data_IF_815258788971
#
_entry.id   IF_815258788971
#
_cell.length_a   1.000
_cell.length_b   1.000
_cell.length_c   1.000
_cell.angle_alpha   90.00
_cell.angle_beta   90.00
_cell.angle_gamma   90.00
#
_symmetry.space_group_name_H-M   'P 1'
#
loop_
_entity.id
_entity.type
_entity.pdbx_description
1 polymer ?
#
# COMPACT_ATOMS: atom_id res chain seq x y z
N UNK A 1 -19.82 -3.86 17.13
CA UNK A 1 -19.25 -2.52 17.92
C UNK A 1 -17.77 -2.63 17.88
N UNK A 2 -17.28 -1.70 16.98
CA UNK A 2 -15.41 -2.11 17.25
C UNK A 2 -15.18 -0.18 17.65
N UNK A 3 -14.13 -0.69 18.60
CA UNK A 3 -13.95 1.18 19.35
C UNK A 3 -12.37 1.17 19.00
N UNK A 4 -12.20 2.46 18.94
CA UNK A 4 -10.33 3.08 18.51
C UNK A 4 -10.35 4.20 19.50
N UNK A 5 -8.79 4.24 19.88
CA UNK A 5 -8.70 5.50 20.82
C UNK A 5 -7.91 6.31 20.52
N UNK A 6 -8.02 7.39 20.00
CA UNK A 6 -7.57 8.43 19.49
C UNK A 6 -6.66 9.32 20.68
N UNK A 7 -5.07 8.71 20.47
CA UNK A 7 -4.17 9.61 21.15
C UNK A 7 -3.59 10.82 19.82
N UNK A 8 -2.88 11.66 21.30
CA UNK A 8 -2.19 12.81 20.67
C UNK A 8 -0.88 13.24 21.13
N UNK A 9 0.15 12.96 20.44
CA UNK A 9 1.56 13.20 21.00
C UNK A 9 1.84 14.32 20.28
N UNK A 10 1.84 15.60 21.45
CA UNK A 10 2.64 17.05 20.88
C UNK A 10 4.28 16.91 20.96
N UNK A 11 4.96 15.74 21.49
CA UNK A 11 6.10 16.04 22.13
C UNK A 11 7.14 15.59 21.01
N UNK A 12 8.22 16.86 20.35
CA UNK A 12 8.79 16.90 19.37
C UNK A 12 8.10 17.45 17.72
N UNK A 13 6.60 17.51 18.18
CA UNK A 13 6.03 17.82 16.96
C UNK A 13 6.46 19.21 16.69
N UNK A 14 7.30 19.46 15.80
CA UNK A 14 7.51 21.12 14.43
C UNK A 14 6.93 21.16 13.32
N UNK A 15 5.63 22.25 13.30
CA UNK A 15 5.44 22.48 11.96
C UNK A 15 4.25 23.32 11.97
N UNK A 16 3.45 23.47 10.53
CA UNK A 16 2.31 23.70 10.50
C UNK A 16 1.00 22.78 10.80
N UNK A 17 1.33 21.79 11.24
CA UNK A 17 0.57 20.23 11.76
C UNK A 17 0.14 19.88 12.71
N UNK A 18 1.01 20.71 13.95
CA UNK A 18 0.76 20.30 15.23
C UNK A 18 -0.21 20.83 16.42
N UNK A 19 -0.49 22.03 15.28
CA UNK A 19 -2.00 22.47 16.51
C UNK A 19 -3.46 22.80 15.23
N UNK A 20 -3.33 21.52 15.14
CA UNK A 20 -5.02 21.51 13.88
C UNK A 20 -5.81 20.70 14.07
N UNK A 21 -6.65 20.48 14.33
CA UNK A 21 -8.13 20.21 14.72
C UNK A 21 -8.06 18.82 13.71
N UNK A 22 -8.69 17.90 14.23
CA UNK A 22 -8.63 16.13 13.44
C UNK A 22 -10.50 16.46 13.08
N UNK A 23 -10.26 17.04 11.74
CA UNK A 23 -11.75 17.03 11.22
C UNK A 23 -12.46 15.60 10.35
N UNK A 24 -11.58 15.16 9.79
CA UNK A 24 -12.00 13.81 8.90
C UNK A 24 -11.03 12.92 9.22
N UNK A 25 -11.49 11.95 9.10
CA UNK A 25 -11.12 10.08 9.06
C UNK A 25 -11.40 9.42 7.96
N UNK A 26 -11.05 8.49 7.35
CA UNK A 26 -11.06 7.63 6.11
C UNK A 26 -10.45 6.23 6.59
N UNK A 27 -11.13 5.34 6.32
CA UNK A 27 -10.83 3.50 6.12
C UNK A 27 -10.63 3.36 5.11
N UNK A 28 -9.35 2.89 4.59
CA UNK A 28 -9.48 1.47 3.57
C UNK A 28 -10.64 0.38 3.96
N UNK A 29 -11.63 0.10 2.53
CA UNK A 29 -12.61 -0.29 3.25
C UNK A 29 -13.08 -1.92 1.90
N UNK A 30 -13.13 -3.21 2.49
CA UNK A 30 -13.59 -3.86 1.49
C UNK A 30 -15.20 -3.22 0.51
N UNK A 31 -15.38 -3.43 -0.73
CA UNK A 31 -15.86 -3.12 -1.48
C UNK A 31 -17.77 -3.26 -1.34
N UNK A 32 -17.57 -4.77 -0.62
CA UNK A 32 -18.46 -5.52 0.02
C UNK A 32 -19.49 -5.08 1.36
N UNK A 33 -18.96 -4.08 1.85
CA UNK A 33 -19.32 -2.83 2.86
C UNK A 33 -20.20 -1.96 2.35
N UNK A 34 -20.32 -1.64 1.54
CA UNK A 34 -21.00 -0.72 0.47
C UNK A 34 -22.45 -1.21 0.28
N UNK A 35 -22.90 -2.69 0.30
CA UNK A 35 -23.86 -2.96 0.16
C UNK A 35 -25.39 -2.33 0.97
N UNK A 36 -26.18 -2.18 -0.41
CA UNK A 36 -26.96 -1.21 0.52
C UNK A 36 -28.06 -1.58 1.36
N UNK A 37 -28.45 -3.01 1.75
CA UNK A 37 -28.85 -3.24 3.32
C UNK A 37 -27.63 -3.17 4.55
N UNK A 38 -26.70 -2.84 3.99
CA UNK A 38 -25.39 -3.11 5.45
C UNK A 38 -25.42 -1.72 5.48
N UNK A 39 -25.78 -1.32 7.18
CA UNK A 39 -25.48 -0.10 7.85
C UNK A 39 -24.39 -0.20 8.02
N UNK A 40 -23.19 1.47 8.51
CA UNK A 40 -22.24 1.57 9.37
C UNK A 40 -22.52 3.03 10.19
N UNK A 41 -22.84 2.93 11.37
CA UNK A 41 -22.41 4.28 12.52
C UNK A 41 -21.42 4.92 13.15
N UNK A 42 -21.01 5.84 13.17
CA UNK A 42 -20.20 6.19 14.22
C UNK A 42 -20.40 6.90 15.06
N UNK A 43 -19.89 6.80 16.12
CA UNK A 43 -19.99 7.55 17.90
C UNK A 43 -18.32 7.77 17.75
N UNK A 44 -18.69 9.03 18.60
CA UNK A 44 -17.44 9.35 19.06
C UNK A 44 -17.78 10.10 20.66
N UNK A 45 -17.18 9.11 21.60
CA UNK A 45 -17.34 8.82 23.16
C UNK A 45 -18.17 8.95 23.46
N UNK A 46 -19.04 8.17 22.75
CA UNK A 46 -20.69 7.49 22.66
C UNK A 46 -21.75 8.21 22.09
N UNK A 47 -21.15 9.06 21.83
CA UNK A 47 -22.58 10.50 20.81
C UNK A 47 -21.89 9.97 19.30
N UNK A 48 -23.85 9.77 18.63
CA UNK A 48 -23.39 9.64 17.46
C UNK A 48 -22.77 11.01 16.54
N UNK A 49 -22.00 10.61 15.37
CA UNK A 49 -21.08 11.83 14.58
C UNK A 49 -22.33 12.66 14.25
N UNK A 50 -22.51 13.68 13.91
CA UNK A 50 -23.09 14.97 13.10
C UNK A 50 -23.51 14.48 11.88
N UNK A 51 -22.52 13.89 10.98
CA UNK A 51 -22.24 13.65 10.01
C UNK A 51 -22.69 12.24 9.49
N UNK A 52 -23.24 11.06 9.37
CA UNK A 52 -22.50 9.47 9.31
C UNK A 52 -21.68 9.38 8.18
N UNK A 53 -21.23 8.33 8.69
CA UNK A 53 -20.63 7.52 7.59
C UNK A 53 -20.89 7.09 5.69
N UNK A 54 -19.74 7.80 5.13
CA UNK A 54 -19.99 7.65 3.60
C UNK A 54 -19.13 6.57 3.20
N UNK A 55 -19.34 5.92 2.67
CA UNK A 55 -18.93 4.96 1.62
C UNK A 55 -18.71 5.42 0.39
N UNK A 56 -16.84 6.17 -0.42
CA UNK A 56 -17.09 6.12 -1.86
C UNK A 56 -15.89 5.53 -2.29
N UNK A 57 -16.26 5.32 -3.59
CA UNK A 57 -15.57 4.65 -4.58
C UNK A 57 -14.43 5.86 -5.16
N UNK A 58 -13.43 5.33 -5.18
CA UNK A 58 -11.99 6.42 -5.26
C UNK A 58 -11.60 5.34 -6.66
N UNK A 59 -11.51 6.16 -7.73
CA UNK A 59 -10.53 5.63 -8.82
C UNK A 59 -8.72 6.34 -8.63
N UNK A 60 -8.39 5.35 -8.82
CA UNK A 60 -6.36 5.86 -8.73
C UNK A 60 -6.15 5.62 -10.14
N UNK A 61 -5.13 6.61 -10.48
CA UNK A 61 -4.43 7.66 -11.99
C UNK A 61 -4.06 5.87 -12.77
N UNK A 62 -4.07 4.82 -12.34
CA UNK A 62 -3.98 3.81 -12.95
C UNK A 62 -5.22 2.76 -13.59
N UNK A 63 -6.62 4.29 -13.29
CA UNK A 63 -8.12 2.91 -13.47
C UNK A 63 -8.77 2.12 -12.55
N UNK A 64 -7.71 1.58 -11.47
CA UNK A 64 -8.21 0.78 -10.46
C UNK A 64 -8.91 1.52 -9.26
N UNK A 65 -9.78 0.85 -8.50
CA UNK A 65 -10.32 1.63 -7.82
C UNK A 65 -10.47 1.18 -6.26
N UNK A 66 -10.74 2.41 -4.83
CA UNK A 66 -10.85 1.54 -3.90
C UNK A 66 -11.96 2.18 -3.41
N UNK A 67 -12.66 1.53 -1.96
CA UNK A 67 -13.91 1.90 -1.21
C UNK A 67 -12.78 2.55 -0.19
N UNK A 68 -13.50 3.84 0.62
CA UNK A 68 -12.86 4.39 1.08
C UNK A 68 -14.37 5.00 2.23
N UNK A 69 -14.23 4.47 3.17
CA UNK A 69 -15.32 5.07 4.42
C UNK A 69 -14.67 6.23 5.13
N UNK A 70 -15.49 7.24 5.04
CA UNK A 70 -15.04 8.63 5.10
C UNK A 70 -16.24 8.91 6.87
N UNK A 71 -15.50 9.49 7.43
CA UNK A 71 -16.08 10.29 8.70
C UNK A 71 -15.85 11.68 8.42
N UNK A 72 -16.39 12.45 8.33
CA UNK A 72 -16.22 13.73 8.39
C UNK A 72 -16.71 15.01 9.97
N UNK A 73 -16.52 16.13 9.60
CA UNK A 73 -17.09 17.04 10.90
C UNK A 73 -16.90 16.77 11.96
N UNK A 74 -15.75 16.12 12.37
CA UNK A 74 -15.25 15.71 13.55
C UNK A 74 -15.08 16.86 14.84
N UNK A 75 -13.96 17.76 14.17
CA UNK A 75 -13.95 19.24 15.12
C UNK A 75 -13.09 18.57 16.34
N UNK A 76 -12.60 17.81 16.12
CA UNK A 76 -11.48 17.24 17.74
C UNK A 76 -9.96 18.00 17.25
N UNK A 77 -10.09 18.57 18.86
CA UNK A 77 -8.48 19.43 18.84
C UNK A 77 -7.90 18.71 19.81
N UNK A 78 -6.63 19.41 19.98
CA UNK A 78 -5.72 18.68 21.03
C UNK A 78 -6.25 18.39 22.66
N UNK A 79 -7.72 19.11 22.58
CA UNK A 79 -7.79 18.27 24.08
C UNK A 79 -8.37 17.24 23.97
N UNK A 80 -8.80 16.61 23.31
CA UNK A 80 -9.80 15.33 22.76
C UNK A 80 -8.66 14.05 22.69
N UNK A 81 -7.73 14.17 23.79
CA UNK A 81 -6.77 13.54 23.42
C UNK A 81 -7.50 11.93 24.63
N UNK A 82 -7.57 10.73 24.02
CA UNK A 82 -8.20 9.36 24.45
C UNK A 82 -9.47 9.41 24.46
N UNK A 83 -10.05 10.46 23.54
CA UNK A 83 -11.12 10.66 22.66
C UNK A 83 -11.38 9.02 21.87
N UNK A 84 -12.88 8.29 21.99
CA UNK A 84 -12.89 7.32 21.45
C UNK A 84 -13.93 7.17 20.37
N UNK A 85 -14.09 6.82 19.31
CA UNK A 85 -13.96 6.33 18.14
C UNK A 85 -14.61 5.14 18.17
N UNK A 86 -15.69 4.54 17.99
CA UNK A 86 -17.17 3.42 17.54
C UNK A 86 -17.49 3.83 16.52
N UNK A 87 -17.53 2.78 15.49
CA UNK A 87 -17.86 1.83 14.92
C UNK A 87 -19.19 0.92 15.27
N UNK A 88 -20.28 0.91 14.57
CA UNK A 88 -21.76 -0.36 14.90
C UNK A 88 -21.77 -0.78 13.11
N UNK A 89 -20.84 -1.63 13.04
CA UNK A 89 -20.81 -2.19 11.98
C UNK A 89 -22.24 -3.52 11.82
N UNK A 90 -22.71 -3.35 10.82
CA UNK A 90 -24.04 -4.22 10.90
C UNK A 90 -24.67 -5.00 9.22
N UNK A 91 -24.40 -5.81 9.08
CA UNK A 91 -24.42 -6.88 8.02
C UNK A 91 -25.62 -6.70 7.56
N UNK A 92 -26.24 -6.61 6.26
CA UNK A 92 -27.22 -6.51 5.64
C UNK A 92 -28.19 -7.74 5.28
N UNK A 93 -29.02 -7.83 4.75
CA UNK A 93 -29.86 -9.54 4.64
C UNK A 93 -29.07 -9.82 3.60
N UNK A 94 -28.88 -11.02 3.85
CA UNK A 94 -28.28 -12.51 3.30
C UNK A 94 -26.79 -12.48 3.78
N UNK A 95 -26.23 -11.80 4.82
CA UNK A 95 -25.01 -11.92 4.92
C UNK A 95 -23.94 -10.81 4.20
N UNK A 96 -25.18 -9.84 3.17
CA UNK A 96 -24.41 -8.91 2.46
C UNK A 96 -24.07 -7.54 3.66
N UNK A 97 -22.57 -7.18 3.34
CA UNK A 97 -22.00 -6.29 3.75
C UNK A 97 -20.72 -6.59 4.71
N UNK A 98 -20.50 -6.08 6.13
CA UNK A 98 -19.23 -5.79 6.68
C UNK A 98 -19.84 -6.11 8.49
N UNK A 99 -19.62 -6.89 9.12
CA UNK A 99 -19.99 -7.00 10.58
C UNK A 99 -18.99 -6.82 11.14
N UNK A 100 -18.00 -7.66 11.04
CA UNK A 100 -16.54 -8.02 11.26
C UNK A 100 -15.25 -6.94 10.85
N UNK A 101 -14.40 -6.60 11.67
CA UNK A 101 -13.62 -5.88 11.62
C UNK A 101 -12.45 -6.35 9.99
N UNK A 102 -12.91 -8.11 9.97
CA UNK A 102 -12.03 -8.63 9.40
C UNK A 102 -12.30 -8.51 7.59
N UNK A 103 -13.94 -8.32 7.35
CA UNK A 103 -14.69 -8.03 6.47
C UNK A 103 -14.99 -6.46 5.95
N UNK A 104 -14.38 -6.03 7.07
CA UNK A 104 -14.57 -4.48 6.60
C UNK A 104 -13.28 -3.63 6.66
N UNK A 105 -12.42 -4.02 6.38
CA UNK A 105 -10.68 -3.76 6.60
C UNK A 105 -10.22 -3.91 5.61
N UNK A 106 -9.76 -3.71 4.68
CA UNK A 106 -8.62 -3.55 3.56
C UNK A 106 -7.22 -3.67 4.63
N UNK A 107 -6.31 -4.85 5.00
CA UNK A 107 -5.57 -4.49 5.52
C UNK A 107 -3.97 -3.87 5.03
N UNK A 108 -3.55 -3.01 5.36
CA UNK A 108 -2.25 -2.21 4.89
C UNK A 108 -1.14 -2.98 4.65
N UNK A 109 -1.18 -4.50 4.60
CA UNK A 109 -0.27 -5.52 4.09
C UNK A 109 -0.35 -6.99 4.73
N UNK A 110 -0.18 -7.67 3.67
CA UNK A 110 -0.77 -8.85 3.28
C UNK A 110 -0.53 -9.66 5.30
N UNK A 111 1.11 -9.37 5.75
CA UNK A 111 1.35 -9.86 7.44
C UNK A 111 0.02 -8.83 8.11
N UNK A 112 -0.56 -8.29 8.01
CA UNK A 112 -1.12 -7.46 8.81
C UNK A 112 -2.56 -8.93 9.50
N UNK A 113 -2.71 -8.75 10.85
CA UNK A 113 -3.41 -9.54 11.04
C UNK A 113 -4.85 -9.00 10.38
N UNK A 114 -5.54 -10.27 10.77
CA UNK A 114 -7.22 -10.36 10.67
C UNK A 114 -7.79 -8.48 11.36
N UNK A 115 -8.45 -8.09 10.65
CA UNK A 115 -8.85 -6.97 11.42
C UNK A 115 -8.04 -5.55 11.46
N UNK A 116 -6.86 -5.67 10.96
CA UNK A 116 -6.38 -4.73 10.61
C UNK A 116 -6.55 -3.66 9.68
N UNK A 117 -6.88 -2.22 10.12
CA UNK A 117 -7.27 -0.98 9.25
C UNK A 117 -6.07 -0.61 8.93
N UNK A 118 -6.15 -0.02 7.75
CA UNK A 118 -5.46 1.17 6.92
C UNK A 118 -6.19 2.39 6.93
N UNK A 119 -6.04 3.20 7.91
CA UNK A 119 -6.78 4.40 8.80
C UNK A 119 -6.04 6.22 7.75
N UNK A 120 -6.58 7.08 7.44
CA UNK A 120 -5.78 8.26 7.05
C UNK A 120 -6.84 9.25 8.26
N UNK A 121 -5.35 10.47 8.99
CA UNK A 121 -6.23 12.04 9.51
C UNK A 121 -6.46 12.71 8.51
N UNK A 122 -7.09 13.59 8.86
CA UNK A 122 -7.16 14.68 7.78
C UNK A 122 -7.74 16.42 8.88
N UNK A 123 -7.08 17.33 8.81
CA UNK A 123 -7.10 18.47 9.35
C UNK A 123 -8.32 19.53 8.77
N UNK A 124 -8.59 18.90 7.70
CA UNK A 124 -10.25 19.63 7.18
C UNK A 124 -10.90 18.61 6.02
N UNK A 125 -12.11 18.40 5.97
CA UNK A 125 -13.31 17.99 5.66
C UNK A 125 -13.03 17.68 4.13
N UNK A 126 -12.40 18.55 3.52
CA UNK A 126 -12.02 19.16 2.26
C UNK A 126 -10.87 18.33 1.35
N UNK A 127 -10.05 17.29 2.65
CA UNK A 127 -8.94 16.92 1.92
C UNK A 127 -7.79 18.14 1.36
N UNK A 128 -8.42 19.55 1.53
CA UNK A 128 -7.53 20.35 0.80
C UNK A 128 -6.56 21.45 1.85
N UNK A 129 -6.87 20.62 3.13
CA UNK A 129 -5.35 21.45 3.81
C UNK A 129 -4.18 20.32 4.46
N UNK A 130 -2.92 20.73 4.62
CA UNK A 130 -1.91 20.20 4.38
C UNK A 130 -1.55 19.19 5.32
N UNK A 131 -2.26 18.78 6.24
CA UNK A 131 -1.96 17.98 7.37
C UNK A 131 -2.42 16.27 7.16
N UNK A 132 -1.49 15.64 6.56
CA UNK A 132 -2.36 14.22 6.58
C UNK A 132 -1.08 13.57 7.70
N UNK A 133 -1.46 12.13 8.41
CA UNK A 133 -0.64 11.66 9.11
C UNK A 133 -0.83 10.11 8.52
N UNK A 134 -0.53 9.85 7.44
CA UNK A 134 -0.40 8.78 7.05
C UNK A 134 1.11 8.01 7.21
N UNK A 135 1.61 7.47 8.38
CA UNK A 135 3.18 6.96 7.88
C UNK A 135 2.71 5.46 7.15
N UNK A 136 2.70 5.72 5.67
CA UNK A 136 3.00 4.50 5.19
C UNK A 136 2.64 5.49 3.63
N UNK A 137 3.97 5.48 2.40
CA UNK A 137 3.90 6.51 1.38
C UNK A 137 3.47 5.28 0.46
N UNK A 138 2.43 6.16 -0.07
CA UNK A 138 2.73 5.87 -1.58
C UNK A 138 1.63 7.29 -2.19
N UNK A 139 2.02 7.41 -3.15
CA UNK A 139 1.79 8.72 -4.56
C UNK A 139 0.55 9.11 -4.54
N UNK A 140 0.17 10.32 -4.37
CA UNK A 140 -0.89 11.48 -5.17
C UNK A 140 -1.75 11.47 -3.45
N UNK A 141 -1.94 13.06 -2.95
CA UNK A 141 -2.49 13.35 -2.13
C UNK A 141 -1.18 13.69 -1.08
N UNK A 142 -1.56 15.30 -0.83
CA UNK A 142 -0.85 15.92 0.61
C UNK A 142 0.65 16.56 0.54
N UNK A 143 0.55 17.61 0.10
CA UNK A 143 2.31 17.83 0.33
C UNK A 143 2.79 18.08 1.93
N UNK A 144 2.96 17.28 2.37
CA UNK A 144 3.55 16.73 3.60
C UNK A 144 4.89 17.72 4.13
N UNK A 145 4.23 18.68 4.84
CA UNK A 145 5.20 19.42 5.80
C UNK A 145 4.74 19.24 6.90
N UNK A 146 5.72 18.30 8.00
CA UNK A 146 5.42 18.08 9.70
C UNK A 146 4.62 16.37 9.52
N UNK A 147 5.28 16.52 10.66
CA UNK A 147 4.45 14.93 11.79
C UNK A 147 3.08 15.72 12.43
N UNK A 148 1.92 14.88 12.01
CA UNK A 148 0.86 15.29 13.38
C UNK A 148 0.82 14.63 14.43
N UNK A 149 -0.17 15.14 15.19
CA UNK A 149 0.21 15.05 16.77
C UNK A 149 -0.79 13.80 17.01
N UNK A 150 -1.50 13.86 15.86
CA UNK A 150 -2.97 12.86 16.17
C UNK A 150 -2.92 11.22 15.71
N UNK A 151 -2.85 10.02 16.40
CA UNK A 151 -2.93 8.46 16.03
C UNK A 151 -3.63 7.92 16.80
N UNK A 152 -3.84 6.69 16.49
CA UNK A 152 -4.77 5.66 17.31
C UNK A 152 -4.46 4.80 17.87
N UNK A 153 -5.06 3.84 18.67
CA UNK A 153 -4.75 3.09 19.63
C UNK A 153 -5.69 1.63 19.87
N UNK A 154 -6.01 0.53 20.63
CA UNK A 154 -6.95 -0.04 20.66
C UNK A 154 -7.21 0.17 22.25
N UNK A 155 -8.31 -0.05 22.36
CA UNK A 155 -8.77 -0.08 24.10
C UNK A 155 -8.79 -1.82 24.23
N UNK A 156 -7.78 -1.59 25.80
CA UNK A 156 -7.61 -2.81 26.36
C UNK A 156 -8.56 -3.38 26.89
N UNK A 157 -9.11 -4.42 26.35
CA UNK A 157 -10.25 -5.46 27.18
C UNK A 157 -11.50 -6.02 26.10
N UNK A 158 -11.28 -5.34 25.19
CA UNK A 158 -12.25 -5.77 23.84
C UNK A 158 -12.00 -6.87 23.17
N UNK A 159 -12.39 -8.21 22.89
CA UNK A 159 -11.84 -8.47 21.30
C UNK A 159 -12.22 -7.98 20.10
N UNK A 160 -10.56 -7.16 20.17
CA UNK A 160 -10.25 -6.95 18.10
C UNK A 160 -9.30 -5.95 18.64
N UNK A 161 -8.53 -6.52 17.39
CA UNK A 161 -7.13 -5.83 17.65
C UNK A 161 -7.12 -4.59 16.40
N UNK A 162 -6.54 -3.12 17.13
CA UNK A 162 -6.16 -1.94 16.33
C UNK A 162 -5.06 -2.60 16.75
N UNK A 163 -4.04 -3.10 16.50
CA UNK A 163 -2.36 -2.75 16.48
C UNK A 163 -1.84 -1.45 15.53
N UNK A 164 -1.72 -0.93 16.30
CA UNK A 164 -0.35 0.52 16.53
C UNK A 164 0.73 0.02 17.20
N UNK A 165 0.93 -1.85 17.16
CA UNK A 165 2.25 -1.73 17.15
C UNK A 165 3.17 -0.34 16.78
N UNK A 166 3.62 0.78 16.69
CA UNK A 166 4.77 1.19 17.00
C UNK A 166 5.40 0.62 15.70
N UNK A 167 5.28 1.11 14.40
CA UNK A 167 5.50 0.43 13.32
C UNK A 167 7.06 0.41 12.94
N UNK A 168 7.55 -0.81 13.30
CA UNK A 168 8.72 -1.22 13.09
C UNK A 168 8.85 -0.96 11.60
N UNK A 169 9.10 0.07 10.99
CA UNK A 169 8.81 0.58 9.45
C UNK A 169 9.12 -0.98 8.32
N UNK A 170 7.88 -1.64 8.04
CA UNK A 170 8.12 -2.98 7.82
C UNK A 170 9.69 -3.84 8.09
N UNK A 171 10.22 -3.53 9.05
CA UNK A 171 11.39 -4.35 9.66
C UNK A 171 11.95 -5.12 8.45
N UNK A 172 12.81 -5.04 7.57
CA UNK A 172 13.55 -6.22 7.01
C UNK A 172 13.43 -7.37 7.65
N UNK A 173 13.23 -8.34 7.08
CA UNK A 173 13.46 -9.80 7.88
C UNK A 173 14.27 -10.08 8.45
N UNK A 174 14.38 -10.05 10.01
CA UNK A 174 15.82 -9.91 11.23
C UNK A 174 16.71 -10.61 10.82
N UNK A 175 17.61 -9.40 10.67
CA UNK A 175 18.97 -9.48 9.45
C UNK A 175 19.48 -10.91 8.84
N UNK A 176 19.21 -11.39 7.84
CA UNK A 176 20.45 -10.82 6.97
C UNK A 176 20.34 -9.93 5.63
N UNK A 177 19.14 -9.12 5.43
CA UNK A 177 19.36 -8.56 4.43
C UNK A 177 19.16 -6.90 4.42
N UNK A 178 19.53 -5.88 3.95
CA UNK A 178 20.89 -6.66 3.06
C UNK A 178 21.73 -7.21 3.64
N UNK A 179 23.06 -8.03 3.38
CA UNK A 179 23.92 -8.48 4.15
C UNK A 179 24.62 -8.41 4.77
N UNK A 180 25.61 -6.46 4.48
CA UNK A 180 26.43 -5.54 4.20
C UNK A 180 25.87 -4.60 5.65
N UNK A 181 27.10 -4.25 6.29
CA UNK A 181 26.92 -3.28 6.87
C UNK A 181 26.84 -1.72 5.97
N UNK A 182 25.87 -1.43 5.78
CA UNK A 182 25.15 0.03 4.59
C UNK A 182 24.07 0.24 5.36
N UNK A 183 23.73 1.75 5.43
CA UNK A 183 22.75 2.10 5.99
C UNK A 183 21.13 2.05 5.02
N UNK A 184 20.38 1.46 5.89
CA UNK A 184 19.07 1.01 5.57
C UNK A 184 18.00 1.90 5.15
N UNK A 185 18.16 2.90 6.41
CA UNK A 185 16.96 3.66 6.34
C UNK A 185 17.36 4.59 4.95
N UNK A 186 15.86 3.97 4.77
CA UNK A 186 14.76 5.06 3.36
C UNK A 186 15.42 6.50 3.41
N UNK A 187 15.01 7.28 2.13
CA UNK A 187 15.64 8.16 1.58
C UNK A 187 17.00 8.81 2.04
N UNK A 188 17.86 7.48 2.15
CA UNK A 188 19.27 8.54 2.30
C UNK A 188 20.37 8.19 0.85
N UNK A 189 19.32 8.06 -0.28
CA UNK A 189 19.99 7.82 -1.58
C UNK A 189 18.86 8.84 -2.26
N UNK A 190 18.94 9.02 -3.36
CA UNK A 190 18.03 10.01 -4.26
C UNK A 190 17.08 9.02 -5.18
N UNK A 191 17.58 8.00 -4.89
CA UNK A 191 16.34 6.85 -5.29
C UNK A 191 15.90 5.86 -4.56
N UNK A 192 14.31 5.41 -4.83
CA UNK A 192 13.50 4.51 -4.28
C UNK A 192 12.73 3.93 -5.39
N UNK A 193 12.48 2.25 -5.23
CA UNK A 193 11.72 1.68 -6.01
C UNK A 193 9.97 1.97 -5.87
N UNK A 194 9.40 1.94 -7.04
CA UNK A 194 8.11 1.80 -7.20
C UNK A 194 7.53 0.37 -6.81
N UNK A 195 6.42 0.93 -5.88
CA UNK A 195 5.96 -0.10 -5.00
C UNK A 195 5.04 -1.10 -5.87
N UNK A 196 4.78 -0.63 -7.00
CA UNK A 196 3.98 -1.34 -7.71
C UNK A 196 4.54 -1.95 -8.89
N UNK A 197 4.60 -3.36 -8.94
CA UNK A 197 5.48 -4.07 -9.90
C UNK A 197 4.78 -4.21 -11.18
N UNK A 198 4.90 -4.20 -12.58
CA UNK A 198 4.60 -4.54 -13.74
C UNK A 198 4.82 -5.81 -14.18
N UNK A 199 3.87 -6.76 -14.86
CA UNK A 199 3.98 -7.87 -15.55
C UNK A 199 4.26 -7.78 -16.87
N UNK A 200 5.01 -8.45 -17.66
CA UNK A 200 5.21 -8.67 -19.18
C UNK A 200 5.09 -9.85 -19.51
N UNK A 201 5.21 -10.13 -20.77
CA UNK A 201 5.75 -11.72 -21.61
C UNK A 201 7.43 -11.60 -20.88
N UNK A 202 7.71 -12.43 -20.77
CA UNK A 202 9.72 -13.23 -20.74
C UNK A 202 9.91 -13.68 -22.25
N UNK A 203 11.20 -13.66 -22.75
CA UNK A 203 12.04 -14.16 -23.79
C UNK A 203 11.44 -15.49 -24.40
N UNK A 204 10.78 -16.12 -23.10
CA UNK A 204 10.40 -17.31 -23.57
C UNK A 204 8.96 -17.58 -23.32
N UNK A 205 7.80 -18.19 -24.05
CA UNK A 205 6.64 -18.56 -23.56
C UNK A 205 6.17 -18.95 -22.35
N UNK A 206 7.11 -19.54 -21.18
CA UNK A 206 6.91 -20.04 -20.22
C UNK A 206 7.64 -19.41 -19.66
N UNK A 207 8.09 -18.07 -19.23
CA UNK A 207 8.79 -16.77 -18.86
C UNK A 207 7.74 -15.59 -18.43
N UNK A 208 7.66 -14.93 -17.45
CA UNK A 208 7.30 -13.41 -17.05
C UNK A 208 8.51 -12.42 -16.43
N UNK A 209 8.24 -11.70 -17.29
CA UNK A 209 8.95 -10.46 -16.46
C UNK A 209 8.30 -9.51 -15.81
N UNK A 210 9.04 -9.68 -14.71
CA UNK A 210 8.38 -8.80 -13.08
C UNK A 210 9.18 -7.53 -13.12
N UNK A 211 8.82 -6.55 -13.63
CA UNK A 211 9.40 -5.13 -13.68
C UNK A 211 8.96 -4.19 -12.59
N UNK A 212 10.18 -3.70 -11.76
CA UNK A 212 9.99 -2.70 -10.86
C UNK A 212 11.06 -1.44 -11.29
N UNK A 213 10.19 -0.36 -11.37
CA UNK A 213 10.24 1.51 -11.77
C UNK A 213 11.18 1.47 -10.69
N UNK A 214 12.39 2.14 -10.81
CA UNK A 214 13.16 2.93 -9.80
C UNK A 214 12.72 4.77 -10.70
N UNK A 215 12.29 5.54 -9.20
CA UNK A 215 11.94 6.60 -9.26
C UNK A 215 12.69 8.04 -8.06
N UNK A 216 12.63 8.99 -7.94
CA UNK A 216 13.40 9.48 -7.32
C UNK A 216 12.60 10.65 -6.06
N UNK A 217 13.52 10.62 -4.92
CA UNK A 217 12.92 10.98 -4.03
C UNK A 217 12.67 12.43 -3.86
N UNK A 218 12.01 12.94 -3.53
CA UNK A 218 11.84 14.39 -3.53
C UNK A 218 12.89 15.17 -2.31
N UNK A 219 13.45 16.39 -3.30
CA UNK A 219 14.77 16.81 -2.58
C UNK A 219 15.16 17.00 -0.84
N UNK A 220 13.71 17.63 -0.67
CA UNK A 220 12.96 18.32 0.52
C UNK A 220 13.13 16.93 1.65
N UNK A 221 12.80 15.65 1.03
CA UNK A 221 12.35 14.15 1.66
C UNK A 221 14.13 13.60 1.98
N UNK A 222 14.95 14.40 1.23
CA UNK A 222 16.50 13.63 0.82
C UNK A 222 17.38 13.85 3.09
N UNK A 223 17.33 12.12 3.12
CA UNK A 223 17.89 12.38 4.73
C UNK A 223 19.53 12.71 4.42
N UNK A 224 20.18 14.04 4.61
CA UNK A 224 21.53 13.97 4.15
C UNK A 224 22.45 13.96 5.33
N UNK A 225 23.16 12.22 4.99
CA UNK A 225 24.30 11.97 6.02
C UNK A 225 25.53 12.46 5.10
N UNK A 226 26.54 12.52 6.34
CA UNK A 226 27.98 12.61 5.24
C UNK A 226 28.34 11.00 5.02
N UNK A 227 28.20 10.25 5.03
CA UNK A 227 28.18 8.79 4.71
C UNK A 227 27.39 8.19 3.06
N UNK A 228 26.22 9.00 3.43
CA UNK A 228 25.09 9.02 2.43
C UNK A 228 25.01 10.23 1.77
N UNK A 229 26.14 11.01 1.25
CA UNK A 229 25.75 12.17 0.48
C UNK A 229 24.40 11.74 -0.85
N UNK A 230 24.22 12.62 -1.41
CA UNK A 230 23.73 12.49 -2.53
C UNK A 230 24.73 11.91 -3.75
N UNK A 231 24.66 10.91 -3.91
CA UNK A 231 25.62 10.18 -4.45
C UNK A 231 24.15 9.91 -5.81
N UNK A 232 24.18 10.69 -6.53
CA UNK A 232 23.41 10.34 -7.49
C UNK A 232 23.53 9.36 -8.85
N UNK A 233 24.42 8.07 -7.99
CA UNK A 233 24.81 7.18 -8.99
C UNK A 233 23.83 6.00 -7.71
N UNK A 234 23.04 4.71 -8.86
CA UNK A 234 22.50 3.97 -8.43
C UNK A 234 23.38 2.63 -9.01
N UNK A 235 24.22 2.10 -8.16
CA UNK A 235 25.30 1.27 -8.78
C UNK A 235 24.53 -0.25 -8.90
N UNK A 236 24.18 -0.39 -7.68
CA UNK A 236 23.68 -1.82 -7.75
C UNK A 236 22.20 -2.08 -7.28
N UNK A 237 21.49 -3.14 -7.60
CA UNK A 237 19.96 -3.47 -6.97
C UNK A 237 20.32 -4.51 -6.05
N UNK A 238 19.99 -4.92 -4.87
CA UNK A 238 19.77 -6.58 -4.72
C UNK A 238 18.10 -6.68 -4.00
N UNK A 239 17.87 -8.03 -4.13
CA UNK A 239 16.25 -8.53 -3.72
C UNK A 239 16.57 -10.23 -3.12
N UNK A 240 15.60 -9.69 -1.91
CA UNK A 240 15.40 -10.13 -0.89
C UNK A 240 14.54 -11.72 -1.57
N UNK A 241 15.15 -12.85 -2.33
CA UNK A 241 14.52 -13.78 -2.84
C UNK A 241 15.17 -15.13 -2.50
N UNK A 242 14.49 -16.17 -2.34
CA UNK A 242 14.70 -17.71 -2.21
C UNK A 242 15.93 -18.39 -2.70
N UNK A 243 16.49 -18.66 -2.38
CA UNK A 243 18.04 -19.06 -2.91
C UNK A 243 17.62 -20.33 -3.32
N UNK A 244 16.97 -21.50 -3.30
CA UNK A 244 16.39 -22.32 -2.95
C UNK A 244 15.82 -22.72 -4.26
N UNK A 245 15.46 -21.79 -4.95
CA UNK A 245 14.78 -21.42 -5.90
C UNK A 245 15.82 -20.94 -7.01
N UNK A 246 16.97 -20.47 -7.07
CA UNK A 246 18.05 -20.04 -7.90
C UNK A 246 17.16 -20.40 -9.38
N UNK A 247 17.27 -21.53 -9.88
CA UNK A 247 16.75 -22.30 -10.68
C UNK A 247 15.49 -21.56 -11.48
N UNK A 248 14.74 -20.97 -10.92
CA UNK A 248 13.55 -20.35 -11.60
C UNK A 248 13.83 -18.75 -12.04
N UNK A 249 14.67 -18.40 -12.11
CA UNK A 249 15.06 -17.09 -12.60
C UNK A 249 16.12 -17.57 -13.52
N UNK A 250 15.73 -16.97 -14.95
CA UNK A 250 16.49 -16.81 -15.95
C UNK A 250 17.32 -15.77 -17.02
N UNK A 251 16.78 -15.01 -16.08
CA UNK A 251 17.44 -13.43 -16.70
C UNK A 251 17.34 -12.25 -15.34
N UNK A 252 17.99 -11.26 -16.21
CA UNK A 252 17.34 -9.91 -15.32
C UNK A 252 17.52 -9.01 -16.25
N UNK A 253 16.65 -7.87 -16.37
CA UNK A 253 16.63 -7.28 -17.72
C UNK A 253 16.66 -5.62 -17.25
N UNK A 254 17.44 -5.08 -17.26
CA UNK A 254 17.44 -3.63 -16.90
C UNK A 254 17.78 -2.20 -17.99
N UNK A 255 16.98 -1.51 -17.86
CA UNK A 255 16.90 -0.44 -18.73
C UNK A 255 16.72 0.45 -18.45
N UNK A 256 17.96 1.17 -18.82
CA UNK A 256 18.27 2.84 -17.96
C UNK A 256 17.40 3.90 -18.84
N UNK A 257 16.93 4.55 -17.73
CA UNK A 257 15.75 5.89 -19.02
C UNK A 257 16.34 6.10 -20.02
N UNK A 258 16.52 6.93 -21.15
CA UNK A 258 17.45 6.53 -22.46
C UNK A 258 18.13 6.15 -22.80
N UNK A 259 18.37 5.00 -22.26
CA UNK A 259 19.48 4.20 -23.04
C UNK A 259 19.17 2.36 -23.02
N UNK A 260 20.07 2.34 -23.67
CA UNK A 260 19.67 0.77 -24.28
C UNK A 260 19.33 -0.20 -23.14
N UNK A 261 18.52 -1.11 -23.46
CA UNK A 261 18.15 -2.31 -22.39
C UNK A 261 19.53 -3.13 -22.38
N UNK A 262 19.69 -3.91 -21.37
CA UNK A 262 20.65 -5.05 -21.71
C UNK A 262 20.09 -5.88 -20.79
N UNK A 263 20.90 -7.69 -20.99
CA UNK A 263 20.18 -8.46 -20.04
C UNK A 263 21.65 -8.76 -19.18
N UNK A 264 21.55 -9.37 -17.76
CA UNK A 264 22.35 -9.69 -17.10
C UNK A 264 22.17 -11.11 -16.37
N UNK A 265 23.09 -11.92 -16.25
CA UNK A 265 23.32 -13.08 -15.63
C UNK A 265 22.67 -12.87 -14.31
N UNK A 266 21.66 -13.74 -13.90
CA UNK A 266 21.38 -13.87 -12.49
C UNK A 266 22.63 -13.91 -11.81
N UNK A 267 23.04 -13.18 -10.57
CA UNK A 267 24.13 -13.24 -9.85
C UNK A 267 23.49 -13.35 -8.23
N UNK A 268 24.22 -14.21 -7.69
CA UNK A 268 23.81 -14.32 -6.39
C UNK A 268 24.92 -13.82 -5.04
N UNK A 269 24.08 -13.40 -3.59
CA UNK A 269 24.99 -13.45 -2.66
C UNK A 269 25.50 -14.79 -2.66
N UNK A 270 26.42 -14.76 -0.96
CA UNK A 270 26.57 -15.66 -0.53
C UNK A 270 25.63 -16.50 -0.58
N UNK A 271 25.20 -18.22 -0.53
CA UNK A 271 25.65 -18.79 0.51
C UNK A 271 24.91 -18.81 1.76
N UNK A 272 23.54 -18.74 1.50
CA UNK A 272 22.37 -18.58 2.47
C UNK A 272 22.15 -17.38 2.71
N UNK A 273 22.49 -16.07 2.20
CA UNK A 273 22.31 -14.96 2.68
C UNK A 273 20.42 -14.23 1.59
N UNK A 274 20.35 -15.32 0.72
CA UNK A 274 19.07 -14.93 0.13
C UNK A 274 18.76 -13.56 -0.62
N UNK A 275 19.96 -13.39 -1.14
CA UNK A 275 20.23 -12.03 -2.25
C UNK A 275 20.53 -12.64 -3.87
N UNK A 276 19.46 -12.00 -4.42
CA UNK A 276 20.01 -12.10 -5.64
C UNK A 276 20.08 -10.22 -6.24
N UNK A 277 21.40 -10.57 -6.87
CA UNK A 277 22.01 -8.71 -7.74
C UNK A 277 21.66 -8.72 -8.96
N UNK A 278 21.03 -7.35 -9.08
CA UNK A 278 21.09 -6.88 -10.09
C UNK A 278 22.05 -5.75 -10.69
N UNK A 279 23.78 -6.30 -10.89
CA UNK A 279 24.84 -5.58 -10.94
C UNK A 279 25.43 -5.88 -11.72
N UNK A 280 26.50 -5.35 -12.47
CA UNK A 280 26.57 -3.42 -12.11
C UNK A 280 25.38 -2.72 -12.92
N UNK A 281 24.98 -1.88 -12.50
CA UNK A 281 24.16 -0.87 -13.05
C UNK A 281 24.97 0.65 -13.55
N UNK A 282 25.87 1.11 -12.37
CA UNK A 282 26.08 2.67 -13.00
C UNK A 282 25.23 3.72 -13.71
N UNK A 283 23.89 3.93 -12.83
CA UNK A 283 22.81 4.74 -13.47
C UNK A 283 23.34 5.75 -12.71
N UNK A 284 23.68 6.99 -13.26
CA UNK A 284 23.59 8.31 -12.75
C UNK A 284 21.84 8.66 -12.66
N UNK A 285 21.75 10.23 -11.59
CA UNK A 285 20.23 10.22 -11.65
C UNK A 285 19.29 10.52 -12.41
N UNK A 286 20.08 11.21 -13.81
CA UNK A 286 18.96 11.12 -15.16
C UNK A 286 18.45 9.49 -15.73
N UNK A 287 19.66 8.98 -15.67
CA UNK A 287 18.90 7.58 -16.24
C UNK A 287 19.05 6.51 -15.07
N UNK A 288 18.85 6.69 -14.00
CA UNK A 288 18.30 5.99 -13.21
C UNK A 288 16.62 6.35 -12.47
N UNK A 289 16.10 7.25 -13.13
CA UNK A 289 14.99 7.89 -12.72
C UNK A 289 14.27 7.50 -13.73
N UNK A 290 13.27 6.65 -14.05
CA UNK A 290 12.03 5.85 -14.53
C UNK A 290 12.70 4.55 -15.08
N UNK A 291 14.12 4.14 -14.76
CA UNK A 291 14.74 3.17 -15.28
C UNK A 291 14.02 1.59 -14.41
N UNK A 292 14.16 0.76 -15.17
CA UNK A 292 13.24 -0.61 -15.06
C UNK A 292 14.67 -1.55 -14.83
N UNK A 293 14.46 -2.12 -13.61
CA UNK A 293 14.78 -3.39 -13.32
C UNK A 293 13.85 -4.62 -13.55
N UNK A 294 13.85 -5.56 -14.24
CA UNK A 294 12.95 -6.56 -14.79
C UNK A 294 13.65 -8.33 -14.03
N UNK A 295 12.85 -8.87 -13.44
CA UNK A 295 12.92 -10.37 -13.17
C UNK A 295 12.84 -10.90 -13.87
N UNK A 296 13.37 -12.16 -14.57
CA UNK A 296 12.48 -13.46 -15.69
C UNK A 296 12.52 -14.50 -14.91
N UNK A 297 10.99 -14.93 -14.92
CA UNK A 297 11.37 -15.88 -14.00
C UNK A 297 9.79 -17.13 -14.57
N UNK A 298 10.45 -18.57 -14.08
CA UNK A 298 9.45 -19.46 -14.65
C UNK A 298 7.99 -20.05 -13.30
N UNK A 299 8.44 -18.86 -12.41
CA UNK A 299 7.22 -19.01 -11.31
C UNK A 299 6.93 -17.68 -10.79
N UNK A 300 6.33 -17.41 -10.20
CA UNK A 300 5.39 -16.41 -10.07
C UNK A 300 5.90 -15.33 -9.15
N UNK A 301 5.94 -14.45 -9.24
CA UNK A 301 7.06 -14.01 -7.67
C UNK A 301 6.77 -13.49 -6.50
N UNK A 302 5.30 -13.88 -5.89
CA UNK A 302 5.37 -14.06 -4.92
C UNK A 302 6.39 -15.45 -4.22
N UNK A 303 6.18 -16.22 -5.02
CA UNK A 303 6.71 -17.46 -4.62
C UNK A 303 8.24 -17.68 -4.78
N UNK A 304 8.62 -16.62 -5.84
CA UNK A 304 10.71 -16.53 -5.66
C UNK A 304 10.95 -15.30 -5.09
N UNK A 305 10.23 -14.56 -3.95
CA UNK A 305 10.06 -13.64 -3.47
C UNK A 305 10.21 -13.88 -1.71
N UNK A 306 10.87 -13.67 -0.80
CA UNK A 306 10.87 -14.66 0.90
C UNK A 306 9.93 -13.54 1.96
N UNK A 307 9.02 -12.14 0.95
CA UNK A 307 8.13 -11.78 1.69
C UNK A 307 6.88 -11.93 1.21
N UNK A 308 6.42 -12.17 2.12
CA UNK A 308 5.13 -12.76 1.77
C UNK A 308 4.30 -12.07 1.13
N UNK A 309 3.94 -12.48 0.02
CA UNK A 309 3.64 -11.62 -1.49
C UNK A 309 4.42 -10.36 -1.68
N UNK A 310 5.04 -9.83 -0.97
CA UNK A 310 6.35 -8.58 -0.69
C UNK A 310 7.47 -9.10 -1.47
N UNK A 311 8.40 -8.64 -2.40
CA UNK A 311 9.50 -8.59 -3.14
C UNK A 311 10.16 -6.98 -2.19
N UNK A 312 11.04 -7.60 -1.57
CA UNK A 312 12.22 -6.54 -1.00
C UNK A 312 13.70 -6.10 -1.52
N UNK A 313 13.20 -4.91 -2.03
CA UNK A 313 14.68 -4.43 -3.00
C UNK A 313 15.55 -3.23 -1.98
N UNK A 314 16.42 -3.78 -2.48
CA UNK A 314 17.82 -2.53 -1.30
C UNK A 314 18.95 -1.89 -2.62
N UNK A 315 18.90 -0.83 -2.77
CA UNK A 315 18.86 0.34 -3.40
C UNK A 315 20.63 0.73 -3.06
N UNK A 316 22.08 0.83 -3.98
CA UNK A 316 22.66 0.39 -3.56
C UNK A 316 23.57 1.89 -4.10
N UNK A 317 24.30 2.43 -3.50
CA UNK A 317 25.48 3.65 -4.10
C UNK A 317 26.64 3.14 -5.02
N UNK A 318 27.35 3.62 -5.14
CA UNK A 318 28.87 3.62 -5.82
C UNK A 318 29.59 2.74 -4.60
N UNK A 319 29.91 3.42 -3.15
CA UNK A 319 30.23 3.29 -2.38
C UNK A 319 29.93 1.92 -1.53
N UNK A 320 28.48 1.41 -1.77
CA UNK A 320 27.84 0.52 -0.90
C UNK A 320 27.59 1.02 0.24
N UNK A 321 27.68 2.01 1.13
CA UNK A 321 27.22 2.18 2.46
C UNK A 321 26.40 2.74 2.49
N UNK A 322 25.19 2.67 1.55
CA UNK A 322 23.86 3.33 1.60
C UNK A 322 23.09 2.15 0.56
N UNK A 323 22.23 1.24 1.45
CA UNK A 323 21.76 0.67 0.86
C UNK A 323 19.88 0.49 1.61
N UNK A 324 19.15 2.05 1.06
CA UNK A 324 17.61 2.37 1.54
C UNK A 324 17.04 0.97 0.93
N UNK A 325 16.36 0.38 1.68
CA UNK A 325 15.48 -1.20 1.29
C UNK A 325 13.81 -1.03 1.15
N UNK A 326 13.15 -1.14 0.19
CA UNK A 326 11.62 -0.99 -0.22
C UNK A 326 11.68 -2.14 -0.58
N UNK A 327 9.75 -2.36 -0.16
CA UNK A 327 8.99 -3.13 -0.21
C UNK A 327 8.53 -2.63 -1.91
N UNK A 328 8.07 -3.60 -2.72
CA UNK A 328 7.72 -3.84 -3.48
C UNK A 328 6.11 -5.31 -4.14
N UNK A 329 5.09 -4.93 -4.95
CA UNK A 329 3.88 -5.74 -4.57
C UNK A 329 3.43 -5.86 -6.00
N UNK A 330 3.13 -7.37 -6.30
CA UNK A 330 2.27 -7.01 -7.26
C UNK A 330 0.94 -6.46 -7.35
N UNK A 331 0.35 -5.45 -7.87
CA UNK A 331 -1.18 -5.20 -8.27
C UNK A 331 -1.62 -6.30 -8.27
N UNK A 332 -2.91 -6.06 -6.60
CA UNK A 332 -3.65 -7.38 -6.61
C UNK A 332 -4.67 -7.06 -7.94
N UNK A 333 -4.67 -8.06 -8.46
CA UNK A 333 -5.85 -8.63 -9.23
C UNK A 333 -6.70 -9.09 -8.26
N UNK A 334 -8.13 -8.30 -8.09
CA UNK A 334 -8.83 -9.09 -7.27
C UNK A 334 -9.40 -10.69 -8.13
N UNK A 335 -9.44 -11.59 -7.46
CA UNK A 335 -9.70 -12.98 -8.06
C UNK A 335 -11.45 -12.73 -8.03
N UNK A 336 -11.81 -12.12 -9.03
CA UNK A 336 -13.43 -12.19 -8.84
C UNK A 336 -13.49 -12.75 -10.11
N UNK A 337 -14.20 -13.77 -10.22
CA UNK A 337 -14.62 -14.39 -11.18
C UNK A 337 -15.30 -13.75 -12.32
N UNK A 338 -14.87 -13.82 -13.34
CA UNK A 338 -15.65 -12.78 -14.29
C UNK A 338 -17.06 -13.58 -14.68
N UNK A 339 -17.99 -13.26 -13.89
CA UNK A 339 -19.51 -13.83 -14.06
C UNK A 339 -19.73 -13.08 -15.44
N UNK A 340 -19.33 -14.11 -16.43
CA UNK A 340 -19.91 -14.13 -17.98
C UNK A 340 -21.35 -13.28 -17.35
N UNK A 341 -21.93 -11.88 -18.35
CA UNK A 341 -22.48 -11.26 -18.52
C UNK A 341 -24.17 -12.32 -18.78
N UNK A 342 -24.85 -12.43 -17.86
CA UNK A 342 -26.10 -13.30 -18.23
C UNK A 342 -25.96 -13.25 -19.48
N UNK A 343 -26.41 -14.54 -20.13
CA UNK A 343 -27.32 -14.21 -21.43
C UNK A 343 -28.47 -13.97 -21.77
N UNK A 344 -28.57 -13.13 -22.64
CA UNK A 344 -29.82 -12.16 -22.78
C UNK A 344 -31.20 -13.25 -22.73
N UNK A 345 -31.41 -12.63 -21.63
CA UNK A 345 -33.11 -13.30 -21.65
C UNK A 345 -33.77 -13.43 -22.90
N UNK A 346 -34.32 -13.55 -23.81
CA UNK A 346 -35.56 -13.80 -24.54
C UNK A 346 -36.37 -12.99 -24.77
N UNK A 347 -36.97 -12.23 -25.23
CA UNK A 347 -38.14 -11.17 -25.29
C UNK A 347 -39.37 -11.98 -25.11
N UNK A 348 -39.82 -11.64 -23.56
CA UNK A 348 -41.09 -12.51 -23.63
C UNK A 348 -42.26 -12.58 -25.28
N UNK A 349 -42.80 -13.52 -25.46
CA UNK A 349 -43.87 -13.33 -26.50
C UNK A 349 -44.73 -12.87 -26.07
N UNK A 350 -45.08 -12.38 -27.19
CA UNK A 350 -46.32 -11.08 -27.16
C UNK A 350 -47.93 -11.89 -27.01
N UNK A 351 -48.68 -11.80 -25.63
CA UNK A 351 -49.58 -12.06 -25.74
C UNK A 351 -50.47 -11.43 -26.13
N UNK A 352 -51.06 -12.35 -27.30
CA UNK A 352 -52.08 -12.04 -28.42
C UNK A 352 -53.73 -11.78 -27.93
N UNK A 353 -54.43 -10.82 -28.29
CA UNK A 353 -55.51 -10.48 -27.52
C UNK A 353 -56.50 -10.69 -28.33
N UNK A 354 -57.10 -11.63 -29.11
CA UNK A 354 -58.09 -12.32 -29.56
C UNK A 354 -58.85 -13.39 -28.77
N UNK A 355 -60.04 -12.98 -28.14
CA UNK A 355 -60.94 -14.34 -27.71
C UNK A 355 -62.57 -13.28 -28.06
N UNK A 356 -63.01 -13.08 -29.08
CA UNK A 356 -64.34 -12.36 -28.99
C UNK A 356 -65.47 -13.39 -28.88
N UNK A 357 -65.81 -14.11 -27.78
CA UNK A 357 -67.11 -14.79 -27.61
C UNK A 357 -67.94 -13.87 -28.24
N UNK A 358 -68.92 -14.66 -28.76
CA UNK A 358 -70.14 -14.13 -29.07
C UNK A 358 -71.01 -15.17 -29.72
N UNK A 359 -72.19 -15.57 -29.03
CA UNK A 359 -72.99 -16.95 -28.97
C UNK A 359 -72.78 -18.22 -30.32
#
# INVERSE_FOLDING_TARGET
MFCFTLKINTQGCVGRCCNVDLNKIEFDVYGKCAAKSASIKALVNGKFTSVGPNIYRYTMPDGSYRFILRLTNLNMGLSDNNAELCLNLTAGVNDAGCDTLEEFCVPPSASSPPGTCQVALFNSADSTDSCCPIRYMRNEFCPLAGNMAIYVEPQPGGNTCLNFEDYKQCEPPTKPFPACNCNTTVATTPFYISSSVTTEAGRTPSTSLYCFTVKQVPVERLIRRPSCGPTGVLDKVEVYADEKRRRNITGIRVTPNGGPTRWLSPSWGANGTNTLKATPLNWNLTSAIGAQVCLELTIPLDTFCLGERVCYMSLFNENNNCCPTYPATLPYEPDFPVIDPFPAIDPFPAIDPFYVMNP
#
